data_IF_790849245521
#
_entry.id   IF_790849245521
#
_cell.length_a   1.000
_cell.length_b   1.000
_cell.length_c   1.000
_cell.angle_alpha   90.00
_cell.angle_beta   90.00
_cell.angle_gamma   90.00
#
_symmetry.space_group_name_H-M   'P 1'
#
loop_
_entity.id
_entity.type
_entity.pdbx_description
1 polymer ?
#
# COMPACT_ATOMS: atom_id res chain seq x y z
N UNK A 1 27.79 -18.67 46.58
CA UNK A 1 27.74 -18.57 45.11
C UNK A 1 28.01 -16.92 45.22
N UNK A 2 29.13 -16.68 44.62
CA UNK A 2 29.29 -15.05 44.39
C UNK A 2 28.73 -14.44 43.05
N UNK A 3 27.87 -12.92 43.40
CA UNK A 3 27.39 -12.44 42.52
C UNK A 3 27.91 -11.29 41.91
N UNK A 4 28.63 -11.37 41.19
CA UNK A 4 29.89 -9.84 40.25
C UNK A 4 28.29 -9.35 39.76
N UNK A 5 28.92 -7.90 40.63
CA UNK A 5 27.43 -6.71 40.13
C UNK A 5 29.49 -5.83 39.67
N UNK A 6 29.22 -5.38 38.20
CA UNK A 6 29.82 -4.69 37.37
C UNK A 6 29.60 -4.53 36.06
N UNK A 7 29.07 -3.55 35.38
CA UNK A 7 28.69 -3.19 34.64
C UNK A 7 27.89 -2.16 34.03
N UNK A 8 27.91 -0.79 34.43
CA UNK A 8 27.30 0.40 34.22
C UNK A 8 28.35 1.49 34.06
N UNK A 9 28.46 1.86 32.78
CA UNK A 9 29.53 2.91 32.52
C UNK A 9 29.95 3.49 31.59
N UNK A 10 29.14 2.45 30.06
CA UNK A 10 29.12 2.90 28.51
C UNK A 10 27.96 3.18 28.41
N UNK A 11 27.41 4.80 28.68
CA UNK A 11 25.80 5.08 28.22
C UNK A 11 25.88 6.78 28.09
N UNK A 12 26.74 7.64 27.74
CA UNK A 12 26.69 8.98 27.60
C UNK A 12 27.77 9.62 26.37
N UNK A 13 28.52 9.08 26.82
CA UNK A 13 29.94 9.58 25.58
C UNK A 13 29.43 9.10 24.01
N UNK A 14 29.14 8.06 24.06
CA UNK A 14 28.44 7.07 23.07
C UNK A 14 27.36 8.26 22.17
N UNK A 15 26.42 8.30 23.25
CA UNK A 15 25.31 9.02 22.53
C UNK A 15 25.20 10.40 21.84
N UNK A 16 26.10 11.48 22.38
CA UNK A 16 26.80 12.13 22.23
C UNK A 16 27.19 12.79 21.04
N UNK A 17 28.14 11.55 20.42
CA UNK A 17 28.96 11.44 19.32
C UNK A 17 27.79 10.86 18.39
N UNK A 18 26.74 9.97 18.24
CA UNK A 18 25.85 9.97 17.20
C UNK A 18 25.07 11.42 17.14
N UNK A 19 24.55 11.95 18.13
CA UNK A 19 23.38 13.35 18.50
C UNK A 19 24.59 14.34 16.90
N UNK A 20 25.71 14.62 17.76
CA UNK A 20 26.69 15.33 16.73
C UNK A 20 26.54 15.15 14.90
N UNK A 21 27.23 13.76 15.07
CA UNK A 21 26.79 13.00 13.82
C UNK A 21 25.82 13.51 12.81
N UNK A 22 24.62 13.30 13.49
CA UNK A 22 23.38 13.69 12.88
C UNK A 22 23.18 15.14 12.69
N UNK A 23 23.41 15.58 13.56
CA UNK A 23 23.87 17.51 13.42
C UNK A 23 24.66 17.42 12.51
N UNK A 24 25.83 17.15 11.98
CA UNK A 24 26.53 17.33 10.98
C UNK A 24 25.83 17.04 9.82
N UNK A 25 25.33 15.82 9.33
CA UNK A 25 24.83 15.44 7.94
C UNK A 25 23.48 15.97 7.72
N UNK A 26 23.09 16.66 9.12
CA UNK A 26 21.36 17.40 8.43
C UNK A 26 21.83 18.94 8.07
N UNK A 27 23.31 19.29 8.93
CA UNK A 27 23.40 20.44 8.44
C UNK A 27 24.17 20.55 6.95
N UNK A 28 25.18 19.56 6.81
CA UNK A 28 26.12 19.40 4.93
C UNK A 28 24.43 19.34 4.31
N UNK A 29 23.38 18.60 4.41
CA UNK A 29 22.30 18.59 3.13
C UNK A 29 21.65 19.43 3.58
N UNK A 30 21.52 20.84 4.39
CA UNK A 30 20.65 21.84 4.55
C UNK A 30 21.76 22.86 3.60
N UNK A 31 23.21 22.62 3.38
CA UNK A 31 23.98 23.56 2.77
C UNK A 31 24.06 23.29 0.91
N UNK A 32 23.83 21.86 0.58
CA UNK A 32 23.53 21.70 -0.72
C UNK A 32 22.09 21.80 -1.04
N UNK A 33 21.70 22.48 -2.02
CA UNK A 33 20.28 22.62 -2.44
C UNK A 33 19.94 21.14 -3.37
N UNK A 34 18.82 21.63 -3.49
CA UNK A 34 17.47 22.46 -3.77
C UNK A 34 16.34 21.97 -2.50
N UNK A 35 16.87 22.52 -1.20
CA UNK A 35 16.12 21.85 0.16
C UNK A 35 14.70 22.59 0.47
N UNK A 36 13.80 22.44 -0.71
CA UNK A 36 12.45 22.44 -0.68
C UNK A 36 11.70 21.89 -0.26
N UNK A 37 12.12 20.22 -0.40
CA UNK A 37 10.79 19.07 -0.20
C UNK A 37 11.34 18.37 1.17
N UNK A 38 12.39 18.34 1.61
CA UNK A 38 13.26 17.22 2.11
C UNK A 38 12.37 17.64 4.09
N UNK A 39 11.96 19.21 3.85
CA UNK A 39 11.88 19.40 5.62
C UNK A 39 10.33 19.66 5.94
N UNK A 40 9.59 19.68 5.10
CA UNK A 40 7.83 19.30 5.62
C UNK A 40 7.75 17.58 5.57
N UNK A 41 8.08 16.95 5.34
CA UNK A 41 7.84 15.64 5.92
C UNK A 41 8.62 15.54 7.31
N UNK A 42 10.32 16.27 7.90
CA UNK A 42 10.76 16.61 9.08
C UNK A 42 9.86 16.75 9.91
N UNK A 43 9.19 17.62 9.64
CA UNK A 43 8.08 18.64 10.72
C UNK A 43 7.12 17.94 10.83
N UNK A 44 6.52 17.21 10.13
CA UNK A 44 4.96 16.41 10.21
C UNK A 44 5.50 14.98 11.34
N UNK A 45 6.60 14.47 11.18
CA UNK A 45 7.56 13.57 12.04
C UNK A 45 7.36 14.06 13.25
N UNK A 46 8.08 15.57 13.65
CA UNK A 46 8.51 16.00 14.47
C UNK A 46 7.03 16.75 15.10
N UNK A 47 6.25 16.92 14.79
CA UNK A 47 4.77 17.53 15.67
C UNK A 47 4.31 16.08 15.92
N UNK A 48 4.27 15.06 15.19
CA UNK A 48 3.76 13.45 15.66
C UNK A 48 4.19 13.42 17.17
N UNK A 49 5.30 13.19 17.37
CA UNK A 49 6.35 13.21 18.53
C UNK A 49 6.25 14.09 19.32
N UNK A 50 5.96 15.57 19.52
CA UNK A 50 5.83 16.26 20.87
C UNK A 50 4.54 17.26 20.87
N UNK A 51 3.62 16.76 20.11
CA UNK A 51 2.11 17.14 20.95
C UNK A 51 2.08 18.81 20.92
N UNK A 52 3.03 19.57 20.98
CA UNK A 52 3.10 20.99 20.72
C UNK A 52 3.35 21.38 18.99
N UNK A 53 2.43 21.70 18.46
CA UNK A 53 2.94 22.08 17.16
C UNK A 53 1.77 23.32 16.86
N UNK A 54 2.05 24.91 17.71
CA UNK A 54 1.56 25.82 17.21
C UNK A 54 2.68 26.49 15.57
N UNK A 55 2.02 26.15 14.38
CA UNK A 55 3.09 26.69 13.43
C UNK A 55 3.65 27.94 13.83
N UNK A 56 4.89 28.34 13.15
CA UNK A 56 5.57 29.51 13.43
C UNK A 56 4.55 30.45 12.85
N UNK A 57 3.93 31.24 13.88
CA UNK A 57 3.32 32.07 13.07
C UNK A 57 4.17 33.40 12.22
N UNK A 58 3.79 33.05 10.47
CA UNK A 58 4.59 34.26 9.74
C UNK A 58 3.76 35.37 9.84
N UNK A 59 3.96 36.04 11.51
CA UNK A 59 3.73 37.31 11.17
C UNK A 59 4.81 38.03 10.82
N UNK A 60 5.15 37.93 9.62
CA UNK A 60 5.91 39.57 9.10
C UNK A 60 6.15 39.19 7.63
N UNK A 61 4.87 39.68 6.66
CA UNK A 61 5.01 40.76 5.77
C UNK A 61 6.22 41.80 6.05
N UNK A 62 7.40 41.44 5.53
CA UNK A 62 8.36 43.16 5.28
C UNK A 62 7.67 43.75 4.32
N UNK A 63 7.15 44.84 4.44
CA UNK A 63 6.56 46.05 3.61
C UNK A 63 7.83 45.84 2.60
N UNK A 64 7.16 45.96 1.51
CA UNK A 64 8.14 46.18 0.19
C UNK A 64 8.96 47.43 0.27
N UNK A 65 10.53 46.94 0.23
CA UNK A 65 11.23 48.04 -0.07
C UNK A 65 11.10 48.78 -1.12
N UNK A 66 10.90 50.10 -1.24
CA UNK A 66 10.74 50.77 -2.23
C UNK A 66 11.92 50.42 -3.61
N UNK A 67 11.07 50.03 -4.27
CA UNK A 67 12.51 49.42 -5.54
C UNK A 67 13.26 50.34 -5.87
N UNK A 68 14.85 50.28 -6.14
CA UNK A 68 15.48 51.18 -6.32
C UNK A 68 15.32 51.65 -7.91
N UNK A 69 15.67 53.39 -8.38
CA UNK A 69 15.67 53.89 -9.37
C UNK A 69 16.16 53.11 -10.55
N UNK A 70 14.84 52.63 -11.50
CA UNK A 70 15.69 51.99 -12.52
C UNK A 70 16.80 52.93 -13.36
N UNK A 71 17.87 52.38 -13.08
CA UNK A 71 19.04 52.69 -13.60
C UNK A 71 18.96 52.11 -15.43
N UNK A 72 18.83 53.29 -16.06
CA UNK A 72 18.64 52.94 -17.35
C UNK A 72 20.14 52.47 -18.00
N UNK A 73 20.13 50.73 -17.76
CA UNK A 73 21.40 50.26 -18.23
C UNK A 73 21.26 49.82 -19.88
N UNK A 74 22.50 50.32 -20.71
CA UNK A 74 22.45 50.01 -22.22
C UNK A 74 21.78 48.95 -22.48
N UNK A 75 21.41 48.76 -23.71
CA UNK A 75 20.59 47.37 -24.16
C UNK A 75 21.48 46.39 -24.41
N UNK A 76 21.24 45.46 -23.41
CA UNK A 76 21.75 44.11 -23.46
C UNK A 76 21.74 43.49 -24.50
N UNK A 77 22.69 43.08 -25.39
CA UNK A 77 22.40 42.56 -26.84
C UNK A 77 21.61 41.24 -26.19
N UNK A 78 20.09 40.89 -26.72
CA UNK A 78 19.71 39.70 -26.34
C UNK A 78 20.18 38.52 -27.13
N UNK A 79 20.85 37.54 -26.34
CA UNK A 79 21.22 36.66 -26.53
C UNK A 79 20.31 35.46 -27.47
N UNK A 80 20.23 35.02 -28.30
CA UNK A 80 19.21 34.32 -28.75
C UNK A 80 18.93 33.18 -27.90
N UNK A 81 17.52 32.80 -28.05
CA UNK A 81 17.18 31.99 -26.85
C UNK A 81 17.21 30.25 -27.65
N UNK A 82 18.35 29.54 -26.78
CA UNK A 82 18.18 28.62 -27.59
C UNK A 82 16.93 27.63 -28.28
N UNK A 83 17.57 27.28 -29.29
CA UNK A 83 16.31 26.82 -29.91
C UNK A 83 15.66 25.54 -29.01
N UNK A 84 14.59 25.18 -28.95
CA UNK A 84 14.02 23.91 -28.27
C UNK A 84 14.56 22.87 -29.13
N UNK A 85 15.73 21.97 -28.22
CA UNK A 85 15.65 20.62 -29.04
C UNK A 85 14.81 19.62 -29.40
N UNK A 86 14.86 19.34 -30.27
CA UNK A 86 13.65 17.81 -31.15
C UNK A 86 13.21 17.21 -29.66
N UNK A 87 12.06 17.00 -29.34
CA UNK A 87 11.28 16.34 -28.31
C UNK A 87 12.22 14.62 -27.90
N UNK A 88 12.75 14.69 -26.62
CA UNK A 88 12.50 13.37 -26.21
C UNK A 88 12.13 12.11 -26.61
N UNK A 89 12.12 11.34 -27.53
CA UNK A 89 11.52 10.38 -27.69
C UNK A 89 11.22 9.53 -26.17
N UNK A 90 9.68 9.41 -25.89
CA UNK A 90 8.83 8.94 -25.05
C UNK A 90 9.50 7.36 -25.39
N UNK A 91 9.61 6.90 -24.14
CA UNK A 91 9.78 5.46 -24.05
C UNK A 91 8.43 4.68 -24.64
N UNK A 92 8.52 3.65 -25.53
CA UNK A 92 7.20 3.21 -25.96
C UNK A 92 6.77 2.36 -24.08
N UNK A 93 5.00 2.14 -24.47
CA UNK A 93 4.70 1.67 -23.07
C UNK A 93 5.25 0.37 -23.30
N UNK A 94 5.30 -0.13 -21.81
CA UNK A 94 5.95 -1.17 -21.71
C UNK A 94 4.61 -2.53 -22.10
N UNK A 95 4.93 -3.66 -23.05
CA UNK A 95 4.33 -4.59 -23.54
C UNK A 95 3.34 -5.62 -22.55
N UNK A 96 3.82 -5.96 -20.96
CA UNK A 96 3.58 -6.46 -20.24
C UNK A 96 2.44 -5.50 -19.66
N UNK A 97 2.83 -3.97 -19.32
CA UNK A 97 1.41 -3.39 -19.30
C UNK A 97 0.02 -2.91 -19.96
N UNK A 98 0.30 -2.64 -21.12
CA UNK A 98 -0.47 -3.43 -22.35
C UNK A 98 -1.21 -4.17 -21.93
N UNK A 99 -0.70 -5.18 -22.32
CA UNK A 99 -1.09 -6.51 -22.14
C UNK A 99 -2.29 -6.90 -20.68
N UNK A 100 -1.51 -6.46 -19.48
CA UNK A 100 -2.65 -6.16 -17.83
C UNK A 100 -3.60 -5.57 -18.30
N UNK A 101 -3.48 -4.00 -18.71
CA UNK A 101 -4.35 -3.13 -19.06
C UNK A 101 -5.69 -3.55 -19.60
N UNK A 102 -5.23 -4.49 -20.88
CA UNK A 102 -6.10 -4.90 -21.83
C UNK A 102 -7.83 -5.62 -21.09
N UNK A 103 -6.46 -6.75 -20.20
CA UNK A 103 -7.57 -7.56 -19.22
C UNK A 103 -8.09 -6.55 -18.38
N UNK A 104 -7.85 -6.20 -17.69
CA UNK A 104 -8.36 -5.32 -16.66
C UNK A 104 -9.57 -4.62 -17.13
N UNK A 105 -9.78 -4.04 -18.65
CA UNK A 105 -10.51 -3.17 -18.76
C UNK A 105 -11.70 -4.14 -19.34
N UNK A 106 -11.78 -5.58 -19.50
CA UNK A 106 -12.78 -6.40 -19.97
C UNK A 106 -13.11 -6.85 -18.37
N UNK A 107 -13.11 -6.61 -17.55
CA UNK A 107 -14.02 -6.51 -16.43
C UNK A 107 -14.70 -5.58 -15.49
N UNK A 108 -15.45 -5.58 -15.01
CA UNK A 108 -16.25 -4.31 -14.44
C UNK A 108 -15.61 -3.76 -13.13
N UNK A 109 -13.88 -5.13 -12.19
CA UNK A 109 -13.46 -4.65 -11.40
C UNK A 109 -12.81 -4.66 -11.68
N UNK A 110 -11.87 -4.64 -13.09
CA UNK A 110 -10.58 -4.27 -13.33
C UNK A 110 -10.78 -2.45 -14.10
N UNK A 111 -11.98 -2.14 -14.40
CA UNK A 111 -12.01 -1.32 -15.18
C UNK A 111 -13.05 -0.14 -13.68
N UNK A 112 -13.22 -0.09 -12.70
CA UNK A 112 -13.49 0.50 -11.68
C UNK A 112 -11.77 0.63 -11.16
N UNK A 113 -11.23 -0.40 -10.44
CA UNK A 113 -9.73 0.03 -9.98
C UNK A 113 -8.83 1.06 -10.91
N UNK A 114 -8.99 0.29 -12.59
CA UNK A 114 -8.53 1.35 -13.06
C UNK A 114 -8.63 2.93 -13.01
N UNK A 115 -9.91 3.32 -13.27
CA UNK A 115 -10.77 4.72 -12.75
C UNK A 115 -10.47 4.78 -11.74
N UNK A 116 -10.27 4.30 -10.73
CA UNK A 116 -9.98 4.77 -9.46
C UNK A 116 -8.65 5.00 -9.06
N UNK A 117 -7.61 3.98 -9.44
CA UNK A 117 -5.34 4.73 -9.32
C UNK A 117 -5.71 5.96 -10.67
N UNK A 118 -6.54 6.11 -11.47
CA UNK A 118 -6.63 6.98 -12.37
C UNK A 118 -7.05 8.43 -11.98
N UNK A 119 -7.85 8.45 -10.66
CA UNK A 119 -8.67 9.31 -9.94
C UNK A 119 -8.24 10.04 -8.87
N UNK A 120 -7.44 8.94 -8.48
CA UNK A 120 -6.35 9.31 -7.11
C UNK A 120 -5.04 9.56 -7.12
N UNK A 121 -4.46 9.91 -8.47
CA UNK A 121 -3.38 10.40 -8.61
C UNK A 121 -2.05 8.65 -8.01
N UNK A 122 -2.60 7.44 -7.91
CA UNK A 122 -1.77 6.70 -8.13
C UNK A 122 -0.45 6.22 -8.76
N UNK A 123 0.56 6.17 -8.59
CA UNK A 123 1.82 5.61 -9.51
C UNK A 123 1.45 4.13 -10.12
N UNK A 124 1.59 3.66 -11.01
CA UNK A 124 1.69 2.12 -10.95
C UNK A 124 3.04 1.92 -11.93
N UNK A 125 3.83 1.18 -11.67
CA UNK A 125 5.40 0.44 -11.66
C UNK A 125 4.74 -0.87 -11.84
N UNK A 126 4.89 -1.80 -13.46
CA UNK A 126 5.41 -2.59 -14.12
C UNK A 126 6.73 -3.01 -14.17
N UNK A 127 7.08 -4.32 -13.47
CA UNK A 127 8.79 -4.74 -13.60
C UNK A 127 8.53 -6.24 -13.53
N UNK A 128 9.51 -6.74 -13.33
CA UNK A 128 9.89 -8.38 -13.37
C UNK A 128 10.14 -8.13 -11.65
N UNK A 129 9.99 -9.39 -11.50
CA UNK A 129 10.58 -9.80 -10.03
C UNK A 129 10.25 -8.92 -8.79
N UNK A 130 10.19 -9.07 -7.81
CA UNK A 130 10.47 -8.16 -6.08
C UNK A 130 8.93 -8.70 -5.93
N UNK A 131 7.72 -9.45 -6.01
CA UNK A 131 6.04 -9.14 -5.53
C UNK A 131 5.28 -7.77 -6.05
N UNK A 132 4.60 -8.20 -6.07
CA UNK A 132 3.36 -6.86 -6.22
C UNK A 132 3.24 -6.16 -4.94
N UNK A 133 3.26 -4.77 -4.38
CA UNK A 133 2.57 -4.72 -3.38
C UNK A 133 2.38 -2.88 -3.24
N UNK A 134 1.57 -2.38 -2.80
CA UNK A 134 1.49 -1.01 -2.73
C UNK A 134 1.84 -0.24 -1.90
N UNK A 135 2.75 0.72 -2.18
CA UNK A 135 3.46 1.39 -1.09
C UNK A 135 2.89 2.89 -0.74
N UNK A 136 2.59 3.15 0.26
CA UNK A 136 1.75 4.39 0.78
C UNK A 136 2.97 5.42 1.28
N UNK A 137 3.83 5.10 1.01
CA UNK A 137 5.14 6.50 1.34
C UNK A 137 5.08 7.24 -0.11
N UNK A 138 5.08 6.49 -1.18
CA UNK A 138 5.50 6.71 -2.50
C UNK A 138 4.19 7.02 -3.55
N UNK A 139 2.78 6.57 -2.90
CA UNK A 139 1.75 6.45 -3.42
C UNK A 139 1.39 5.63 -4.60
N UNK A 140 2.33 4.50 -4.82
CA UNK A 140 3.09 3.51 -5.88
C UNK A 140 2.32 2.57 -5.82
N UNK A 141 1.69 1.70 -6.81
CA UNK A 141 1.26 0.34 -7.19
C UNK A 141 2.03 -0.25 -7.88
N UNK A 142 3.25 -1.55 -7.37
CA UNK A 142 3.86 -2.21 -7.97
C UNK A 142 3.22 -3.72 -8.74
N UNK A 143 3.65 -3.83 -9.73
CA UNK A 143 3.08 -5.07 -10.31
C UNK A 143 4.10 -6.09 -10.65
N UNK A 144 4.52 -6.94 -9.94
CA UNK A 144 5.18 -8.01 -10.65
C UNK A 144 5.09 -9.00 -11.75
N UNK A 145 5.61 -8.50 -13.10
CA UNK A 145 5.03 -9.01 -14.65
C UNK A 145 5.82 -10.17 -14.65
N UNK A 146 6.47 -10.87 -14.19
CA UNK A 146 6.52 -12.62 -13.94
C UNK A 146 5.21 -13.19 -14.09
N UNK A 147 4.37 -13.15 -13.95
CA UNK A 147 3.12 -13.70 -14.29
C UNK A 147 2.26 -13.48 -15.81
N UNK A 148 0.88 -14.47 -15.38
CA UNK A 148 0.07 -14.33 -16.60
C UNK A 148 -0.07 -12.76 -16.33
N UNK A 149 -1.03 -12.33 -17.66
CA UNK A 149 -1.61 -10.80 -17.72
C UNK A 149 -2.70 -10.67 -16.76
N UNK A 150 -3.71 -12.07 -16.86
CA UNK A 150 -4.83 -12.25 -15.99
C UNK A 150 -4.38 -12.18 -14.75
N UNK A 151 -3.17 -12.77 -13.95
CA UNK A 151 -2.93 -12.70 -12.66
C UNK A 151 -2.51 -11.38 -12.63
N UNK A 152 -1.57 -11.01 -13.11
CA UNK A 152 -0.96 -9.51 -13.07
C UNK A 152 -2.26 -8.79 -13.07
N UNK A 153 -3.48 -8.75 -13.79
CA UNK A 153 -4.76 -7.76 -13.63
C UNK A 153 -5.14 -7.98 -12.28
N UNK A 154 -5.62 -9.41 -11.88
CA UNK A 154 -6.20 -9.61 -10.32
C UNK A 154 -5.30 -9.03 -9.00
N UNK A 155 -3.91 -9.14 -9.45
CA UNK A 155 -2.85 -8.47 -8.30
C UNK A 155 -3.17 -7.09 -8.22
N UNK A 156 -3.31 -6.26 -9.25
CA UNK A 156 -3.71 -4.38 -9.39
C UNK A 156 -4.78 -4.47 -8.79
N UNK A 157 -6.09 -5.36 -9.03
CA UNK A 157 -7.27 -4.80 -8.34
C UNK A 157 -7.01 -5.36 -6.75
N UNK A 158 -6.20 -6.23 -6.81
CA UNK A 158 -5.63 -6.44 -5.29
C UNK A 158 -4.68 -5.15 -4.37
N UNK A 159 -4.12 -4.82 -5.28
CA UNK A 159 -3.00 -3.97 -4.58
C UNK A 159 -3.62 -2.19 -4.38
N UNK A 160 -4.73 -2.12 -5.63
CA UNK A 160 -5.49 -1.00 -5.68
C UNK A 160 -6.80 -1.41 -4.23
N UNK A 161 -7.00 -2.04 -3.49
CA UNK A 161 -7.80 -2.59 -2.56
C UNK A 161 -7.13 -2.00 -1.50
N UNK A 162 -5.80 -2.13 -1.65
CA UNK A 162 -4.80 -1.69 -0.32
C UNK A 162 -4.70 -0.15 -0.34
N UNK A 163 -4.59 0.31 -1.54
CA UNK A 163 -4.49 1.96 -2.01
C UNK A 163 -5.84 2.45 -1.61
N UNK A 164 -7.24 1.99 -1.62
CA UNK A 164 -8.50 2.43 -1.10
C UNK A 164 -8.58 2.53 0.11
N UNK A 165 -8.04 1.56 1.18
CA UNK A 165 -8.19 1.47 2.48
C UNK A 165 -6.58 1.54 3.05
N UNK A 166 -5.56 2.41 2.51
CA UNK A 166 -4.73 3.17 2.91
C UNK A 166 -4.49 3.17 4.93
N UNK A 167 -5.66 3.53 4.97
CA UNK A 167 -6.10 4.36 6.43
C UNK A 167 -6.75 3.15 7.49
N UNK A 168 -6.68 2.18 7.27
CA UNK A 168 -7.31 1.06 7.71
C UNK A 168 -6.93 0.05 7.49
N UNK A 169 -5.99 -0.94 8.15
CA UNK A 169 -6.76 -0.87 10.09
C UNK A 169 -5.46 0.23 10.40
N UNK A 170 -5.50 0.37 11.45
CA UNK A 170 -5.23 1.53 11.89
C UNK A 170 -3.94 1.20 12.89
N UNK A 171 -2.69 0.86 12.87
CA UNK A 171 -1.65 0.51 13.77
C UNK A 171 -1.71 1.15 14.84
N UNK A 172 -1.65 2.35 15.60
CA UNK A 172 -2.02 3.22 16.37
C UNK A 172 -3.32 3.16 17.18
N UNK A 173 -4.30 2.95 16.68
CA UNK A 173 -6.04 3.22 16.71
C UNK A 173 -5.92 2.13 17.40
N UNK A 174 -5.52 0.51 17.26
CA UNK A 174 -6.28 -0.60 18.04
C UNK A 174 -5.50 -1.50 18.51
N UNK A 175 -6.05 -2.28 19.06
CA UNK A 175 -5.38 -3.48 20.09
C UNK A 175 -4.52 -4.40 19.47
N UNK A 176 -3.35 -5.12 19.58
CA UNK A 176 -2.30 -5.68 18.56
C UNK A 176 -3.74 -6.82 18.25
N UNK A 177 -4.29 -7.64 18.33
CA UNK A 177 -5.33 -8.67 18.45
C UNK A 177 -6.35 -8.24 17.01
N UNK A 178 -7.05 -6.99 17.75
CA UNK A 178 -7.46 -6.43 16.67
C UNK A 178 -7.11 -5.90 15.38
N UNK A 179 -5.98 -5.16 15.33
CA UNK A 179 -5.48 -5.07 14.49
C UNK A 179 -4.77 -5.82 13.54
N UNK A 180 -4.25 -7.14 14.09
CA UNK A 180 -4.18 -8.70 13.24
C UNK A 180 -5.01 -9.20 12.52
N UNK A 181 -6.30 -8.85 13.22
CA UNK A 181 -7.69 -9.62 12.66
C UNK A 181 -8.17 -8.04 11.53
N UNK A 182 -8.29 -7.10 11.73
CA UNK A 182 -8.22 -5.86 10.56
C UNK A 182 -7.73 -5.91 9.71
N UNK A 183 -6.57 -5.96 10.18
CA UNK A 183 -5.27 -6.59 8.31
C UNK A 183 -5.57 -7.76 7.62
N UNK A 184 -5.64 -8.87 8.33
CA UNK A 184 -6.34 -9.81 7.97
C UNK A 184 -7.70 -9.88 7.10
N UNK A 185 -8.72 -8.88 7.44
CA UNK A 185 -10.21 -8.92 7.01
C UNK A 185 -9.80 -7.91 5.34
N UNK A 186 -8.68 -7.15 5.55
CA UNK A 186 -8.29 -6.06 4.51
C UNK A 186 -7.95 -7.37 3.39
N UNK A 187 -6.76 -8.20 3.67
CA UNK A 187 -6.41 -9.49 2.59
C UNK A 187 -7.03 -9.75 2.33
N UNK A 188 -7.93 -10.23 2.45
CA UNK A 188 -9.07 -11.05 2.21
C UNK A 188 -10.15 -10.28 1.67
N UNK A 189 -10.75 -9.52 1.84
CA UNK A 189 -11.05 -8.30 1.01
C UNK A 189 -10.70 -7.81 -0.60
N UNK A 190 -9.26 -7.80 -0.04
CA UNK A 190 -8.67 -7.59 -1.58
C UNK A 190 -8.42 -8.93 -2.57
N UNK A 191 -8.00 -10.21 -1.65
CA UNK A 191 -8.18 -11.86 -2.56
C UNK A 191 -9.17 -11.74 -3.33
N UNK A 192 -10.55 -11.22 -2.49
CA UNK A 192 -12.05 -11.77 -3.10
C UNK A 192 -12.21 -10.57 -4.11
N UNK A 193 -11.35 -9.49 -4.12
CA UNK A 193 -12.19 -8.65 -5.38
C UNK A 193 -11.28 -9.57 -6.93
N UNK A 194 -10.09 -9.66 -6.47
CA UNK A 194 -8.90 -10.61 -7.35
C UNK A 194 -9.79 -11.29 -8.27
N UNK A 195 -10.77 -12.54 -7.14
CA UNK A 195 -11.08 -13.68 -7.73
C UNK A 195 -12.32 -13.58 -8.68
N UNK A 196 -13.14 -12.63 -7.93
CA UNK A 196 -14.33 -12.01 -8.57
C UNK A 196 -14.11 -11.73 -9.86
N UNK A 197 -12.84 -10.85 -10.25
CA UNK A 197 -12.30 -10.59 -10.99
C UNK A 197 -12.11 -11.72 -12.46
N UNK A 198 -11.20 -12.53 -12.21
CA UNK A 198 -11.17 -13.75 -12.40
C UNK A 198 -12.13 -14.80 -12.69
N UNK A 199 -13.26 -15.24 -12.00
CA UNK A 199 -14.26 -15.68 -12.27
C UNK A 199 -15.21 -14.72 -13.36
N UNK A 200 -15.25 -13.35 -13.15
CA UNK A 200 -16.00 -12.97 -14.37
C UNK A 200 -14.92 -13.14 -15.93
N UNK A 201 -13.94 -13.52 -16.23
CA UNK A 201 -13.22 -13.19 -17.26
C UNK A 201 -13.67 -15.17 -17.72
N UNK A 202 -13.55 -16.13 -16.88
CA UNK A 202 -13.66 -17.15 -17.13
C UNK A 202 -15.32 -17.23 -17.85
N UNK A 203 -16.20 -16.47 -17.15
CA UNK A 203 -17.73 -16.22 -17.50
C UNK A 203 -17.97 -16.37 -19.03
N UNK A 204 -16.49 -14.87 -19.32
CA UNK A 204 -16.88 -14.33 -20.67
C UNK A 204 -15.73 -15.18 -21.51
N UNK A 205 -14.70 -15.68 -21.00
CA UNK A 205 -14.21 -16.12 -22.60
C UNK A 205 -14.46 -17.53 -22.42
N UNK A 206 -14.09 -18.15 -23.67
CA UNK A 206 -14.37 -19.88 -23.57
C UNK A 206 -13.58 -20.75 -22.53
N UNK A 207 -14.22 -21.71 -22.08
CA UNK A 207 -14.02 -22.43 -20.75
C UNK A 207 -12.48 -23.31 -21.51
N UNK A 208 -11.67 -22.92 -20.25
CA UNK A 208 -10.07 -23.74 -20.46
C UNK A 208 -9.18 -22.42 -20.59
N UNK A 209 -9.46 -21.65 -21.17
CA UNK A 209 -8.23 -20.07 -21.26
C UNK A 209 -8.57 -19.51 -19.97
N UNK A 210 -8.97 -19.99 -18.71
CA UNK A 210 -8.42 -18.46 -18.02
C UNK A 210 -8.23 -19.97 -16.34
N UNK A 211 -7.05 -20.16 -16.32
CA UNK A 211 -6.66 -20.47 -14.73
C UNK A 211 -7.10 -20.23 -13.59
N UNK A 212 -8.03 -20.82 -12.40
CA UNK A 212 -8.14 -20.39 -11.45
C UNK A 212 -6.73 -19.64 -10.60
N UNK A 213 -7.31 -18.72 -10.01
CA UNK A 213 -6.31 -17.63 -9.21
C UNK A 213 -5.58 -18.87 -7.95
N UNK A 214 -4.68 -18.69 -7.23
CA UNK A 214 -4.36 -18.69 -6.04
C UNK A 214 -5.75 -18.84 -5.10
N UNK A 215 -5.93 -19.82 -4.49
CA UNK A 215 -6.97 -20.09 -3.74
C UNK A 215 -8.54 -20.23 -3.77
N UNK A 216 -8.83 -19.79 -5.22
CA UNK A 216 -9.86 -19.31 -5.68
C UNK A 216 -10.51 -20.90 -5.79
N UNK A 217 -10.29 -21.89 -6.11
CA UNK A 217 -11.04 -23.92 -5.93
C UNK A 217 -11.40 -23.50 -3.81
N UNK A 218 -10.27 -23.40 -3.48
CA UNK A 218 -10.60 -23.17 -1.86
C UNK A 218 -12.01 -22.24 -1.52
N UNK A 219 -12.03 -21.02 -2.07
CA UNK A 219 -13.08 -20.02 -2.07
C UNK A 219 -14.36 -20.59 -2.72
N UNK A 220 -14.35 -21.48 -4.28
CA UNK A 220 -15.16 -21.82 -4.81
C UNK A 220 -16.22 -23.31 -3.85
N UNK A 221 -15.01 -24.01 -3.29
CA UNK A 221 -15.21 -25.10 -2.81
C UNK A 221 -16.07 -24.92 -1.43
N UNK A 222 -15.59 -23.85 -0.59
CA UNK A 222 -16.39 -23.17 0.51
C UNK A 222 -17.67 -22.52 0.25
N UNK A 223 -17.75 -21.87 -0.84
CA UNK A 223 -19.34 -21.60 -1.39
C UNK A 223 -20.02 -22.39 -1.23
N UNK A 224 -20.04 -23.20 -2.49
CA UNK A 224 -20.32 -24.93 -2.83
C UNK A 224 -21.06 -25.44 -1.56
N UNK A 225 -20.22 -25.92 -0.89
CA UNK A 225 -20.31 -26.64 0.40
C UNK A 225 -21.16 -26.27 1.05
N UNK A 226 -21.39 -24.83 1.31
CA UNK A 226 -22.07 -23.75 2.44
C UNK A 226 -23.44 -23.75 2.29
N UNK A 227 -23.91 -23.66 0.56
CA UNK A 227 -24.98 -23.35 -0.25
C UNK A 227 -25.69 -24.65 0.10
N UNK A 228 -25.10 -25.78 -0.21
CA UNK A 228 -25.31 -27.34 -0.32
C UNK A 228 -26.17 -27.33 1.37
N UNK A 229 -25.49 -27.32 2.21
CA UNK A 229 -26.04 -27.92 3.53
C UNK A 229 -26.88 -26.88 4.17
N UNK A 230 -26.97 -25.83 3.70
CA UNK A 230 -28.16 -24.64 4.05
C UNK A 230 -29.57 -25.44 3.33
N UNK A 231 -29.55 -25.69 1.84
CA UNK A 231 -30.46 -26.41 0.85
C UNK A 231 -31.09 -27.70 1.43
N UNK A 232 -29.79 -28.33 2.48
CA UNK A 232 -30.08 -29.92 2.50
C UNK A 232 -30.96 -29.52 4.27
N UNK A 233 -30.27 -28.37 5.00
CA UNK A 233 -31.32 -27.91 5.87
C UNK A 233 -32.91 -27.15 6.12
N UNK A 234 -33.32 -26.62 5.20
CA UNK A 234 -34.07 -26.13 4.71
C UNK A 234 -35.05 -27.31 4.28
N UNK A 235 -34.63 -28.33 2.96
CA UNK A 235 -35.51 -29.09 2.82
C UNK A 235 -35.82 -29.85 4.05
N UNK A 236 -35.21 -30.40 5.15
CA UNK A 236 -35.45 -31.46 6.25
C UNK A 236 -36.41 -30.69 7.14
N UNK A 237 -36.19 -29.18 7.17
CA UNK A 237 -37.18 -28.30 7.77
C UNK A 237 -38.68 -27.75 7.40
N UNK A 238 -38.91 -28.66 6.04
CA UNK A 238 -39.61 -28.01 4.94
C UNK A 238 -39.94 -26.75 5.08
N UNK A 239 -38.53 -26.29 4.55
CA UNK A 239 -38.49 -24.50 4.24
C UNK A 239 -38.52 -24.11 2.73
N UNK A 240 -38.69 -23.14 2.20
CA UNK A 240 -38.70 -22.77 0.55
C UNK A 240 -37.23 -23.09 0.29
N UNK A 241 -37.17 -23.62 -0.88
CA UNK A 241 -35.82 -22.75 -1.04
C UNK A 241 -34.94 -21.92 -1.03
N UNK A 242 -33.09 -21.69 -1.25
CA UNK A 242 -32.63 -21.07 -1.00
C UNK A 242 -33.09 -20.15 -2.63
N UNK A 243 -33.17 -18.66 -2.59
CA UNK A 243 -33.42 -17.69 -3.39
C UNK A 243 -32.01 -17.47 -3.76
N UNK A 244 -32.07 -16.92 -5.12
CA UNK A 244 -30.56 -16.35 -5.75
C UNK A 244 -29.74 -15.59 -4.71
N UNK A 245 -30.38 -14.70 -4.33
CA UNK A 245 -29.78 -13.55 -3.03
C UNK A 245 -29.51 -14.36 -2.20
N UNK A 246 -29.82 -15.36 -1.45
CA UNK A 246 -29.46 -15.86 -0.11
C UNK A 246 -28.69 -17.12 -0.58
N UNK A 247 -28.52 -17.45 -1.43
CA UNK A 247 -27.09 -18.57 -1.99
C UNK A 247 -26.04 -17.46 -1.90
N UNK A 248 -25.98 -16.07 -2.77
CA UNK A 248 -25.02 -15.52 -3.22
C UNK A 248 -24.70 -15.19 -1.66
N UNK A 249 -25.08 -14.70 -0.74
CA UNK A 249 -25.26 -14.26 0.27
C UNK A 249 -24.18 -14.98 1.50
N UNK A 250 -24.76 -16.50 1.37
CA UNK A 250 -24.26 -17.34 2.39
C UNK A 250 -23.11 -17.88 2.11
N UNK A 251 -22.80 -18.24 0.19
CA UNK A 251 -21.56 -18.86 -0.28
C UNK A 251 -21.09 -18.03 0.05
N UNK A 252 -20.75 -16.39 -0.31
CA UNK A 252 -19.64 -15.17 -0.13
C UNK A 252 -19.31 -15.55 1.21
N UNK A 253 -20.14 -15.49 2.35
CA UNK A 253 -19.94 -15.69 3.45
C UNK A 253 -19.01 -16.33 3.73
N UNK A 254 -19.19 -17.70 3.32
CA UNK A 254 -18.37 -18.96 3.74
C UNK A 254 -17.03 -19.01 2.67
N UNK A 255 -16.99 -18.37 2.22
CA UNK A 255 -15.87 -18.28 1.43
C UNK A 255 -14.94 -16.78 1.59
N UNK A 256 -15.23 -15.93 2.29
CA UNK A 256 -14.45 -15.19 3.00
C UNK A 256 -13.80 -15.95 4.34
N UNK A 257 -14.94 -16.03 4.90
CA UNK A 257 -14.48 -17.22 6.45
C UNK A 257 -13.60 -18.40 6.07
N UNK A 258 -13.39 -18.71 4.76
CA UNK A 258 -12.42 -19.91 4.82
C UNK A 258 -11.23 -19.00 4.10
N UNK A 259 -10.89 -18.24 3.41
CA UNK A 259 -10.00 -17.16 2.87
C UNK A 259 -9.42 -16.88 4.21
N UNK A 260 -10.20 -16.07 5.08
CA UNK A 260 -9.51 -15.69 6.61
C UNK A 260 -8.87 -16.49 7.00
N UNK A 261 -9.52 -17.99 7.66
CA UNK A 261 -9.45 -19.23 8.08
C UNK A 261 -7.81 -19.46 7.51
N UNK A 262 -7.56 -19.32 5.78
CA UNK A 262 -6.53 -19.89 5.42
C UNK A 262 -5.14 -18.87 5.62
N UNK A 263 -5.27 -17.38 5.74
CA UNK A 263 -4.60 -16.27 6.29
C UNK A 263 -4.13 -16.37 7.73
N UNK A 264 -4.89 -16.88 8.31
CA UNK A 264 -5.04 -16.66 9.88
C UNK A 264 -3.66 -18.30 10.72
N UNK A 265 -3.96 -19.35 9.79
CA UNK A 265 -3.34 -20.02 9.76
C UNK A 265 -2.37 -20.18 9.12
N UNK A 266 -1.83 -19.22 8.40
CA UNK A 266 -0.33 -19.51 7.36
C UNK A 266 -0.07 -19.70 6.29
N UNK A 267 -1.40 -20.73 5.89
CA UNK A 267 -1.48 -21.60 4.44
C UNK A 267 -1.28 -20.22 3.37
N UNK A 268 -1.61 -19.17 3.29
CA UNK A 268 -1.30 -18.49 3.13
C UNK A 268 -0.29 -17.12 3.33
N UNK A 269 0.88 -17.46 2.60
CA UNK A 269 1.86 -16.47 3.54
C UNK A 269 2.34 -14.73 2.35
N UNK A 270 3.26 -13.98 3.18
CA UNK A 270 3.77 -13.12 2.30
C UNK A 270 4.68 -13.68 1.28
N UNK A 271 4.62 -12.46 -0.04
CA UNK A 271 4.81 -13.40 -1.08
C UNK A 271 6.22 -12.60 -1.33
N UNK A 272 7.04 -11.77 -0.20
CA UNK A 272 8.26 -11.21 -0.33
C UNK A 272 9.06 -12.05 0.42
N UNK A 273 8.90 -12.81 1.88
CA UNK A 273 9.25 -12.97 2.78
C UNK A 273 8.96 -14.61 3.33
N UNK A 274 7.43 -14.77 2.77
CA UNK A 274 6.88 -16.05 3.08
C UNK A 274 6.58 -16.55 4.17
N UNK A 275 6.60 -15.46 5.13
CA UNK A 275 5.87 -15.22 6.54
C UNK A 275 4.62 -15.42 6.46
N UNK A 276 3.68 -16.11 7.82
CA UNK A 276 2.11 -15.99 8.07
C UNK A 276 2.02 -14.50 8.36
N UNK A 277 0.77 -13.99 7.64
CA UNK A 277 0.31 -12.73 7.91
C UNK A 277 0.29 -12.61 9.40
N UNK A 278 -0.78 -13.46 10.14
CA UNK A 278 -0.54 -13.10 11.15
C UNK A 278 1.10 -12.73 12.05
N UNK A 279 1.77 -13.08 11.79
CA UNK A 279 2.97 -12.94 12.08
C UNK A 279 3.66 -11.55 11.85
N UNK A 280 3.30 -11.39 10.86
CA UNK A 280 3.93 -10.38 9.48
C UNK A 280 3.43 -8.93 10.39
N UNK A 281 1.65 -9.27 10.42
CA UNK A 281 1.19 -7.91 11.18
C UNK A 281 1.34 -7.86 12.61
N UNK A 282 1.81 -8.80 13.33
CA UNK A 282 1.90 -8.91 14.47
C UNK A 282 3.22 -8.20 15.20
N UNK A 283 4.48 -8.20 13.70
CA UNK A 283 5.64 -7.32 13.98
C UNK A 283 5.53 -6.48 13.83
N UNK A 284 4.78 -5.54 13.19
CA UNK A 284 4.46 -4.18 12.56
C UNK A 284 3.61 -3.22 13.58
N UNK A 285 3.29 -4.28 14.34
CA UNK A 285 2.27 -3.77 15.63
C UNK A 285 3.48 -3.37 16.87
N UNK A 286 3.91 -4.56 16.94
CA UNK A 286 5.23 -4.64 17.78
C UNK A 286 6.13 -3.34 17.46
N UNK A 287 6.56 -3.33 16.28
CA UNK A 287 7.31 -2.31 15.88
C UNK A 287 6.63 -1.05 16.48
N UNK A 288 5.74 -0.73 15.99
CA UNK A 288 5.15 1.02 16.28
C UNK A 288 5.12 0.64 17.37
N UNK A 289 4.85 -0.33 18.47
CA UNK A 289 4.47 0.05 19.84
C UNK A 289 5.70 -0.14 20.92
N UNK A 290 6.94 -0.82 20.34
CA UNK A 290 8.10 -0.93 21.13
C UNK A 290 8.42 0.01 20.97
N UNK A 291 8.66 1.20 20.00
CA UNK A 291 9.76 2.20 20.11
C UNK A 291 8.87 3.26 21.29
N UNK A 292 7.94 2.81 21.63
CA UNK A 292 6.99 4.05 22.86
C UNK A 292 7.80 4.02 24.22
N UNK A 293 7.99 2.57 24.84
CA UNK A 293 8.62 2.17 26.30
C UNK A 293 10.10 2.11 26.23
N UNK A 294 10.72 2.32 25.26
CA UNK A 294 11.86 3.03 25.20
C UNK A 294 12.08 4.29 24.63
N UNK A 295 12.79 5.02 25.34
CA UNK A 295 12.83 6.54 24.75
C UNK A 295 14.26 6.67 24.35
N UNK A 296 14.42 5.92 23.59
CA UNK A 296 15.98 6.15 22.36
C UNK A 296 15.33 4.90 21.26
N UNK A 297 14.51 5.44 20.49
CA UNK A 297 14.75 4.99 18.77
C UNK A 297 15.23 6.33 18.10
#
# INVERSE_FOLDING_TARGET
MRTNRADRGEGGASYLAVILLIGAVTAAIATTGPGGTITSGLWQSLCRVTGDCVPPRVDNHPEPLPAPPHASGPPTRAVPRPSPGPPVPQPLPDPERIATERILRETPYGREALEWVQRNGVTVVYRRGGGSYYNPVTHTIIVDTSRSPEAQAATFIHETHHAKTRYTPLVWGMGRAEYISAAIDEEVEATLQGIRANQYLQRIRPTGEIYDMPYESNHDSAYTQAVYREEQARLKNEQPPLTKEEEARIGEEAARRELKRLYMDGTITGSTDGKPYPDSYGEEWDFAHGCFVLIFC
#
